data_IF_395775876127
#
_entry.id   IF_395775876127
#
_cell.length_a   1.000
_cell.length_b   1.000
_cell.length_c   1.000
_cell.angle_alpha   90.00
_cell.angle_beta   90.00
_cell.angle_gamma   90.00
#
_symmetry.space_group_name_H-M   'P 1'
#
loop_
_entity.id
_entity.type
_entity.pdbx_description
1 polymer ?
#
# COMPACT_ATOMS: atom_id res chain seq x y z
N UNK A 1 -11.74 -3.55 3.21
CA UNK A 1 -10.97 -3.81 2.59
C UNK A 1 -11.25 -3.91 1.18
N UNK A 2 -10.86 -3.00 0.01
CA UNK A 2 -11.39 -2.55 -0.91
C UNK A 2 -10.62 -4.06 -2.13
N UNK A 3 -11.09 -4.04 -2.92
CA UNK A 3 -10.96 -5.17 -4.15
C UNK A 3 -9.91 -5.70 -4.34
N UNK A 4 -8.67 -4.32 -4.61
CA UNK A 4 -7.49 -4.61 -5.06
C UNK A 4 -6.78 -5.42 -3.81
N UNK A 5 -6.81 -5.13 -2.47
CA UNK A 5 -6.12 -5.33 -1.08
C UNK A 5 -6.29 -7.39 -1.56
N UNK A 6 -7.30 -7.80 -1.79
CA UNK A 6 -7.85 -8.81 -2.10
C UNK A 6 -7.52 -9.84 -3.16
N UNK A 7 -6.51 -9.04 -4.17
CA UNK A 7 -6.34 -9.82 -5.26
C UNK A 7 -5.08 -9.99 -5.26
N UNK A 8 -4.61 -9.20 -4.62
CA UNK A 8 -3.14 -9.71 -4.09
C UNK A 8 -3.00 -11.19 -3.33
N UNK A 9 -1.63 -11.52 -3.29
CA UNK A 9 -1.49 -13.06 -2.64
C UNK A 9 -0.20 -12.67 -2.30
N UNK A 10 0.18 -13.42 -0.80
CA UNK A 10 1.79 -13.92 -0.12
C UNK A 10 2.16 -12.53 0.27
N UNK A 11 3.26 -12.15 0.22
CA UNK A 11 4.21 -10.99 0.75
C UNK A 11 3.56 -10.35 0.27
N UNK A 12 2.63 -10.12 -1.34
CA UNK A 12 2.72 -8.73 -1.76
C UNK A 12 1.25 -8.43 -1.22
N UNK A 13 0.61 -8.91 -0.71
CA UNK A 13 -0.72 -8.77 0.35
C UNK A 13 -0.07 -8.25 1.79
N UNK A 14 0.49 -8.87 2.31
CA UNK A 14 1.57 -8.95 3.43
C UNK A 14 2.00 -7.38 3.56
N UNK A 15 2.63 -7.17 2.66
CA UNK A 15 3.29 -6.04 2.46
C UNK A 15 2.53 -4.96 2.59
N UNK A 16 1.34 -4.84 1.66
CA UNK A 16 0.22 -3.72 1.41
C UNK A 16 -0.45 -3.61 2.59
N UNK A 17 -0.90 -4.81 3.57
CA UNK A 17 -1.94 -4.55 4.75
C UNK A 17 -0.99 -4.34 5.88
N UNK A 18 0.44 -4.25 5.59
CA UNK A 18 1.60 -3.34 6.74
C UNK A 18 1.83 -1.80 6.07
N UNK A 19 1.78 -1.97 4.74
CA UNK A 19 1.92 -0.39 4.82
C UNK A 19 0.01 0.73 5.15
N UNK A 20 -0.52 0.15 4.90
CA UNK A 20 -2.21 0.12 5.25
C UNK A 20 -2.18 1.04 6.73
N UNK A 21 -1.05 -0.48 7.44
CA UNK A 21 -1.59 -0.62 8.82
C UNK A 21 -0.48 0.50 9.27
N UNK A 22 0.27 1.09 9.26
CA UNK A 22 1.58 1.61 9.67
C UNK A 22 1.78 3.12 9.01
N UNK A 23 1.26 3.49 7.86
CA UNK A 23 1.77 4.88 7.51
C UNK A 23 0.36 5.09 6.71
N UNK A 24 0.47 6.80 6.64
CA UNK A 24 -0.56 7.86 6.29
C UNK A 24 -0.90 7.76 4.64
N UNK A 25 -1.82 7.99 4.27
CA UNK A 25 -1.58 8.33 2.46
C UNK A 25 -0.43 9.20 1.93
N UNK A 26 -0.51 10.39 2.80
CA UNK A 26 0.26 10.84 2.44
C UNK A 26 1.65 11.02 2.53
N UNK A 27 1.89 9.88 3.60
CA UNK A 27 3.58 9.02 3.32
C UNK A 27 4.02 8.30 2.66
N UNK A 28 2.89 7.43 2.05
CA UNK A 28 3.21 6.50 1.10
C UNK A 28 3.44 7.26 -0.04
N UNK A 29 2.49 8.31 -0.39
CA UNK A 29 2.61 9.21 -1.87
C UNK A 29 3.99 9.93 -1.46
N UNK A 30 4.25 10.24 -0.04
CA UNK A 30 6.04 10.68 -0.24
C UNK A 30 6.76 9.69 -1.12
N UNK A 31 6.65 8.82 0.07
CA UNK A 31 8.02 7.99 -0.41
C UNK A 31 7.54 7.05 -1.61
N UNK A 32 6.66 7.03 -2.27
CA UNK A 32 6.81 6.81 -4.01
C UNK A 32 7.35 7.76 -4.81
N UNK A 33 7.40 9.15 -4.65
CA UNK A 33 8.20 10.20 -5.47
C UNK A 33 9.45 9.79 -5.70
N UNK A 34 10.55 9.19 -5.34
CA UNK A 34 11.83 8.76 -5.57
C UNK A 34 11.74 7.31 -6.51
N UNK A 35 10.66 6.55 -6.74
CA UNK A 35 11.14 5.84 -7.50
C UNK A 35 10.19 4.46 -6.29
N UNK A 36 10.84 2.98 -6.90
CA UNK A 36 10.57 1.69 -6.37
C UNK A 36 11.59 1.87 -5.54
N UNK A 37 11.14 1.04 -3.94
CA UNK A 37 11.97 1.08 -2.74
C UNK A 37 12.62 0.00 -2.75
N UNK A 38 14.02 -0.47 -3.36
CA UNK A 38 14.41 -1.38 -3.36
C UNK A 38 15.43 -2.27 -2.10
N UNK A 39 15.14 -1.27 -1.24
CA UNK A 39 15.60 -1.60 0.79
C UNK A 39 13.99 -2.74 1.21
N UNK A 40 13.06 -2.29 0.56
CA UNK A 40 11.69 -2.46 1.31
C UNK A 40 11.34 -3.85 -0.14
N UNK A 41 11.69 -4.02 -1.13
CA UNK A 41 12.10 -5.14 -2.23
C UNK A 41 12.43 -6.13 -1.57
N UNK A 42 13.50 -5.82 -0.90
CA UNK A 42 14.82 -7.06 -0.35
C UNK A 42 14.18 -7.51 0.98
N UNK A 43 13.89 -6.62 1.78
CA UNK A 43 13.07 -7.09 2.98
C UNK A 43 11.75 -7.84 3.17
N UNK A 44 10.88 -7.67 1.76
CA UNK A 44 10.15 -8.49 1.65
C UNK A 44 9.83 -9.65 0.62
N UNK A 45 11.27 -9.38 0.04
CA UNK A 45 11.62 -10.19 -0.92
C UNK A 45 10.55 -10.10 -1.77
N UNK A 46 10.21 -8.94 -2.41
CA UNK A 46 9.25 -8.93 -3.23
C UNK A 46 10.19 -7.76 -4.54
N UNK A 47 9.40 -8.62 -5.77
CA UNK A 47 9.81 -7.25 -6.87
C UNK A 47 9.19 -6.25 -7.11
N UNK A 48 10.32 -5.21 -7.82
CA UNK A 48 10.02 -3.67 -8.13
C UNK A 48 8.45 -3.57 -8.27
N UNK A 49 7.73 -4.31 -8.82
CA UNK A 49 6.09 -4.58 -9.57
C UNK A 49 5.74 -4.93 -8.77
N UNK A 50 5.59 -6.03 -7.69
CA UNK A 50 5.12 -6.33 -6.75
C UNK A 50 5.08 -5.43 -5.68
N UNK A 51 6.35 -4.36 -5.37
CA UNK A 51 6.22 -3.29 -4.80
C UNK A 51 5.21 -2.31 -5.00
N UNK A 52 5.41 -1.99 -6.91
CA UNK A 52 3.96 -1.17 -7.36
C UNK A 52 2.40 -1.07 -6.73
N UNK A 53 2.28 -2.88 -7.03
CA UNK A 53 1.15 -3.52 -6.85
C UNK A 53 0.89 -3.46 -5.25
N UNK A 54 1.72 -3.32 -4.21
CA UNK A 54 1.29 -2.96 -2.89
C UNK A 54 1.28 -1.44 -2.18
N UNK A 55 1.96 -0.34 -3.27
CA UNK A 55 1.63 0.40 -3.21
C UNK A 55 0.71 1.41 -3.07
N UNK A 56 0.05 0.79 -4.89
CA UNK A 56 -0.96 1.23 -5.13
C UNK A 56 -2.27 0.62 -4.58
N UNK A 57 -2.41 -0.53 -4.48
CA UNK A 57 -3.33 -1.30 -3.43
C UNK A 57 -3.57 -0.85 -2.24
N UNK A 58 -2.36 -0.52 -1.32
CA UNK A 58 -2.46 0.50 -0.09
C UNK A 58 -3.02 1.62 0.20
N UNK A 59 -2.56 2.35 -0.93
CA UNK A 59 -2.58 4.31 -1.22
C UNK A 59 -4.11 3.80 -1.31
N UNK A 60 -4.86 3.12 -2.36
CA UNK A 60 -6.38 2.93 -2.76
C UNK A 60 -6.96 2.73 -1.58
N UNK A 61 -6.63 1.42 -0.40
CA UNK A 61 -7.63 1.21 1.07
C UNK A 61 -7.23 2.57 1.48
N UNK A 62 -6.43 3.15 1.76
CA UNK A 62 -5.95 4.54 3.03
C UNK A 62 -6.86 5.60 2.31
N UNK A 63 -6.98 5.80 0.86
CA UNK A 63 -8.01 6.74 0.27
C UNK A 63 -9.62 6.64 0.84
N UNK A 64 -10.12 5.39 0.44
CA UNK A 64 -11.31 4.90 0.83
C UNK A 64 -11.95 5.41 1.91
N UNK A 65 -10.79 4.55 3.32
CA UNK A 65 -10.71 4.73 4.89
C UNK A 65 -11.16 6.73 4.79
N UNK A 66 -10.63 7.26 4.66
CA UNK A 66 -10.45 8.88 4.68
C UNK A 66 -11.56 9.46 4.19
N UNK A 67 -12.32 8.69 3.08
CA UNK A 67 -13.66 9.17 2.36
C UNK A 67 -14.95 8.61 3.29
N UNK A 68 -14.64 7.23 3.98
CA UNK A 68 -15.52 6.74 4.98
C UNK A 68 -15.32 7.38 6.07
N UNK A 69 -14.61 8.04 6.87
CA UNK A 69 -14.31 8.75 8.17
C UNK A 69 -15.22 10.01 7.71
N UNK A 70 -15.10 10.71 6.52
CA UNK A 70 -15.72 11.73 6.11
C UNK A 70 -16.90 11.83 5.81
N UNK A 71 -17.49 10.85 5.64
CA UNK A 71 -19.20 10.92 5.73
C UNK A 71 -19.33 10.18 6.60
N UNK A 72 -19.19 9.61 7.99
CA UNK A 72 -19.76 9.45 8.98
C UNK A 72 -18.89 10.80 10.09
N UNK A 73 -18.55 11.57 9.46
CA UNK A 73 -18.11 12.95 10.45
C UNK A 73 -18.98 14.12 10.39
#
# INVERSE_FOLDING_TARGET
>A
MVRYLSDLRGRVADFAQHCVANYTFFELVNSSKDGIDYTACEQWQISGEEWQDAIFAAMRELRFQMHRERDNA
#
